data_IF_817140632558
#
_entry.id   IF_817140632558
#
_cell.length_a   1.000
_cell.length_b   1.000
_cell.length_c   1.000
_cell.angle_alpha   90.00
_cell.angle_beta   90.00
_cell.angle_gamma   90.00
#
_symmetry.space_group_name_H-M   'P 1'
#
loop_
_entity.id
_entity.type
_entity.pdbx_description
1 polymer ?
#
# COMPACT_ATOMS: atom_id res chain seq x y z
N UNK A 1 0.17 -20.68 13.87
CA UNK A 1 0.23 -20.02 15.18
C UNK A 1 -1.38 -19.67 15.52
N UNK A 2 -1.75 -19.20 16.88
CA UNK A 2 -2.92 -18.97 17.16
C UNK A 2 -2.91 -17.41 17.60
N UNK A 3 -3.23 -16.22 16.69
CA UNK A 3 -3.10 -14.97 17.07
C UNK A 3 -3.46 -14.30 18.71
N UNK A 4 -4.59 -15.44 19.19
CA UNK A 4 -5.22 -15.11 20.38
C UNK A 4 -3.57 -15.47 21.46
N UNK A 5 -2.74 -16.80 20.94
CA UNK A 5 -2.48 -16.69 22.27
C UNK A 5 -1.06 -15.74 21.88
N UNK A 6 -0.64 -15.86 20.60
CA UNK A 6 0.81 -14.65 21.09
C UNK A 6 0.00 -13.47 21.18
N UNK A 7 -0.90 -12.22 20.99
CA UNK A 7 -1.57 -11.57 21.61
C UNK A 7 -1.37 -11.99 23.31
N UNK A 8 -1.80 -12.47 23.80
CA UNK A 8 -2.47 -12.75 25.48
C UNK A 8 -0.75 -12.66 25.72
N UNK A 9 0.12 -13.97 25.55
CA UNK A 9 1.38 -13.98 25.55
C UNK A 9 2.14 -12.39 25.71
N UNK A 10 2.22 -12.29 24.44
CA UNK A 10 3.03 -10.47 24.48
C UNK A 10 2.51 -9.43 25.06
N UNK A 11 1.03 -9.22 25.33
CA UNK A 11 0.64 -8.55 26.51
C UNK A 11 0.67 -8.57 27.88
N UNK A 12 0.98 -10.00 28.57
CA UNK A 12 1.70 -10.12 29.76
C UNK A 12 3.33 -10.22 29.72
N UNK A 13 3.58 -10.15 28.52
CA UNK A 13 5.27 -9.64 28.18
C UNK A 13 5.88 -8.36 28.46
N UNK A 14 5.15 -7.58 27.68
CA UNK A 14 5.09 -6.23 27.56
C UNK A 14 4.50 -5.47 28.86
N UNK A 15 4.17 -6.29 30.08
CA UNK A 15 3.62 -5.76 31.32
C UNK A 15 2.79 -4.46 31.25
N UNK A 16 2.91 -2.84 31.77
CA UNK A 16 2.03 -2.10 31.62
C UNK A 16 1.93 -1.72 30.38
N UNK A 17 3.02 -1.72 29.15
CA UNK A 17 2.59 -1.46 27.94
C UNK A 17 2.03 -2.39 26.53
N UNK A 18 1.59 -3.33 27.58
CA UNK A 18 1.46 -4.86 27.23
C UNK A 18 -0.60 -3.99 27.11
N UNK A 19 -0.72 -3.43 27.79
CA UNK A 19 -2.24 -2.42 27.97
C UNK A 19 -2.68 -2.04 26.69
N UNK A 20 -1.86 -1.48 25.73
CA UNK A 20 -1.52 -0.88 25.01
C UNK A 20 -1.88 -1.38 23.44
N UNK A 21 -2.03 -3.01 23.53
CA UNK A 21 -2.56 -3.47 22.43
C UNK A 21 -4.25 -3.94 22.95
N UNK A 22 -4.85 -3.92 21.62
CA UNK A 22 -6.60 -4.51 21.60
C UNK A 22 -6.26 -5.81 20.93
N UNK A 23 -5.05 -6.59 20.50
CA UNK A 23 -5.40 -7.47 19.96
C UNK A 23 -4.33 -7.91 18.91
N UNK A 24 -4.05 -9.30 18.48
CA UNK A 24 -3.68 -9.46 17.49
C UNK A 24 -4.18 -10.39 16.54
N UNK A 25 -4.09 -10.22 14.86
CA UNK A 25 -4.45 -10.51 13.86
C UNK A 25 -3.62 -11.63 12.76
N UNK A 26 -3.91 -12.68 12.19
CA UNK A 26 -2.98 -13.54 11.70
C UNK A 26 -3.15 -12.42 10.41
N UNK A 27 -2.21 -12.28 9.53
CA UNK A 27 -1.77 -12.02 7.98
C UNK A 27 -0.95 -12.75 7.22
N UNK A 28 -1.65 -12.94 6.08
CA UNK A 28 -0.95 -13.83 4.74
C UNK A 28 0.80 -14.37 4.90
N UNK A 29 1.61 -13.15 5.59
CA UNK A 29 2.67 -13.45 6.38
C UNK A 29 3.82 -13.29 7.46
N UNK A 30 2.63 -13.31 8.40
CA UNK A 30 2.34 -13.55 9.73
C UNK A 30 1.37 -12.93 10.63
N UNK A 31 1.63 -12.05 11.76
CA UNK A 31 1.09 -11.37 12.69
C UNK A 31 1.02 -9.85 12.37
N UNK A 32 -0.19 -9.07 12.62
CA UNK A 32 -0.47 -7.95 12.59
C UNK A 32 -0.93 -7.57 14.18
N UNK A 33 0.06 -6.71 15.18
CA UNK A 33 -0.59 -5.76 16.64
C UNK A 33 -1.19 -4.51 15.96
N UNK A 34 -2.65 -4.92 16.93
CA UNK A 34 -3.18 -4.02 16.65
C UNK A 34 -3.46 -3.04 18.09
N UNK A 35 -2.85 -1.73 17.66
CA UNK A 35 -3.07 -0.60 19.22
C UNK A 35 -4.32 -0.66 19.51
N UNK A 36 -4.43 -0.15 20.58
CA UNK A 36 -6.01 0.34 20.86
C UNK A 36 -6.53 1.71 20.54
N UNK A 37 -5.16 2.29 19.89
CA UNK A 37 -5.41 3.52 19.53
C UNK A 37 -4.14 4.06 18.57
N UNK A 38 -4.67 5.31 18.07
CA UNK A 38 -3.28 6.08 17.14
C UNK A 38 -1.80 6.49 18.31
N UNK A 39 -2.38 6.92 19.66
CA UNK A 39 -1.77 7.66 20.29
C UNK A 39 -0.65 6.05 21.16
N UNK A 40 -1.15 4.93 21.28
CA UNK A 40 -0.71 3.83 21.90
C UNK A 40 0.67 3.65 20.97
N UNK A 41 0.38 3.88 19.53
CA UNK A 41 1.17 3.44 18.52
C UNK A 41 2.50 3.78 18.72
N UNK A 42 3.17 5.33 18.73
CA UNK A 42 4.81 5.52 19.07
C UNK A 42 5.51 4.98 20.24
N UNK A 43 4.40 4.77 21.31
CA UNK A 43 4.79 3.81 22.71
C UNK A 43 4.95 2.47 22.13
N UNK A 44 4.21 1.69 21.49
CA UNK A 44 4.70 0.40 21.20
C UNK A 44 5.57 0.43 20.04
N UNK A 45 5.89 1.19 19.18
CA UNK A 45 7.14 1.76 18.31
C UNK A 45 8.46 1.30 18.79
N UNK A 46 8.34 1.97 19.88
CA UNK A 46 9.42 2.71 21.32
C UNK A 46 9.71 1.11 21.73
N UNK A 47 8.80 -0.06 21.80
CA UNK A 47 9.45 -1.63 21.94
C UNK A 47 9.98 -2.39 21.48
N UNK A 48 9.82 -1.74 19.73
CA UNK A 48 10.25 -2.47 18.53
C UNK A 48 11.05 -3.63 19.64
N UNK A 49 12.74 -3.52 20.25
CA UNK A 49 13.66 -4.39 20.30
C UNK A 49 12.96 -5.33 21.28
N UNK A 50 12.41 -5.21 22.58
CA UNK A 50 11.45 -5.97 23.37
C UNK A 50 10.71 -7.10 23.05
N UNK A 51 9.55 -6.27 21.52
CA UNK A 51 8.71 -7.23 20.98
C UNK A 51 9.54 -8.12 20.00
N UNK A 52 10.49 -7.67 19.41
CA UNK A 52 11.30 -8.34 18.52
C UNK A 52 11.81 -9.58 18.93
N UNK A 53 12.44 -9.56 20.27
CA UNK A 53 13.58 -10.72 21.04
C UNK A 53 12.61 -11.40 21.59
N UNK A 54 11.09 -11.07 22.19
CA UNK A 54 9.77 -12.01 22.33
C UNK A 54 9.32 -12.88 21.27
N UNK A 55 9.41 -12.80 20.02
CA UNK A 55 9.60 -13.73 18.94
C UNK A 55 11.61 -14.28 18.61
N UNK A 56 12.28 -13.89 19.20
CA UNK A 56 13.12 -14.30 18.79
C UNK A 56 14.26 -14.26 17.47
N UNK A 57 14.09 -12.69 17.33
CA UNK A 57 14.66 -11.93 16.00
C UNK A 57 13.90 -11.76 14.91
N UNK A 58 12.53 -11.64 14.97
CA UNK A 58 11.82 -11.04 14.28
C UNK A 58 12.06 -9.68 13.44
N UNK A 59 11.56 -9.25 12.22
CA UNK A 59 11.37 -8.03 11.75
C UNK A 59 10.12 -7.51 11.89
N UNK A 60 9.85 -6.21 12.61
CA UNK A 60 8.90 -5.56 13.07
C UNK A 60 8.93 -4.17 12.12
N UNK A 61 7.52 -4.57 11.46
CA UNK A 61 7.52 -3.20 10.58
C UNK A 61 6.17 -2.29 11.07
N UNK A 62 6.00 -1.25 10.96
CA UNK A 62 4.73 -0.32 11.60
C UNK A 62 4.12 -0.71 10.11
N UNK A 63 2.91 -0.93 9.81
CA UNK A 63 2.43 -1.05 8.69
C UNK A 63 2.29 0.63 7.96
N UNK A 64 3.07 0.08 6.54
CA UNK A 64 2.95 1.53 5.57
C UNK A 64 1.42 1.97 5.76
N UNK A 65 1.44 3.23 5.96
CA UNK A 65 0.31 4.27 6.30
C UNK A 65 0.13 4.77 4.64
N UNK A 66 -1.21 4.56 3.75
CA UNK A 66 -1.19 4.81 2.86
C UNK A 66 -2.59 5.23 2.36
N UNK A 67 -2.69 6.03 1.09
CA UNK A 67 -4.24 6.35 0.71
C UNK A 67 -4.01 5.37 -0.40
N UNK A 68 -5.10 5.23 -0.59
CA UNK A 68 -5.65 4.15 -1.51
C UNK A 68 -6.52 4.65 -2.70
N UNK A 69 -5.88 5.26 -4.13
CA UNK A 69 -7.08 5.83 -5.01
C UNK A 69 -7.35 4.61 -5.68
N UNK A 70 -8.67 4.79 -6.39
CA UNK A 70 -9.22 3.55 -7.74
C UNK A 70 -8.40 4.18 -8.75
N UNK A 71 -8.13 4.00 -9.73
CA UNK A 71 -8.56 4.66 -10.85
C UNK A 71 -9.20 3.25 -11.91
N UNK A 72 -9.99 4.07 -12.60
CA UNK A 72 -10.80 3.40 -13.29
C UNK A 72 -10.65 3.69 -15.04
N UNK A 73 -10.88 2.77 -15.82
CA UNK A 73 -10.72 3.42 -17.62
C UNK A 73 -9.37 3.79 -17.93
N UNK A 74 -8.17 3.14 -17.35
CA UNK A 74 -7.08 3.27 -17.65
C UNK A 74 -7.20 2.43 -19.22
N UNK A 75 -6.65 2.71 -20.41
CA UNK A 75 -6.42 2.36 -21.42
C UNK A 75 -5.47 1.06 -21.13
N UNK A 76 -5.36 0.06 -21.77
CA UNK A 76 -4.92 -1.32 -21.34
C UNK A 76 -3.17 -1.16 -22.59
N UNK A 77 -3.03 -1.02 -23.51
CA UNK A 77 -2.48 -0.23 -24.24
C UNK A 77 -2.14 1.43 -24.34
N UNK A 78 -0.97 2.19 -24.75
CA UNK A 78 -0.98 3.00 -25.33
C UNK A 78 0.42 3.48 -25.87
N UNK A 79 0.02 4.21 -27.26
CA UNK A 79 0.60 4.31 -28.10
C UNK A 79 1.87 4.87 -27.61
N UNK A 80 2.89 4.88 -28.09
CA UNK A 80 4.96 5.40 -28.25
C UNK A 80 5.17 5.42 -28.98
N UNK A 81 5.81 6.98 -29.55
CA UNK A 81 6.51 6.78 -30.51
C UNK A 81 7.93 7.21 -30.37
N UNK A 82 8.59 6.19 -30.38
CA UNK A 82 10.58 6.16 -30.27
C UNK A 82 11.10 6.20 -31.42
N UNK A 83 11.63 7.88 -31.86
CA UNK A 83 11.66 8.64 -33.02
C UNK A 83 10.32 8.74 -34.29
N UNK A 84 10.72 8.31 -35.25
CA UNK A 84 9.51 7.93 -36.24
C UNK A 84 8.97 7.01 -36.14
N UNK A 85 9.38 5.82 -35.09
CA UNK A 85 8.68 4.66 -35.47
C UNK A 85 7.40 4.48 -34.35
N UNK A 86 6.09 4.17 -34.55
CA UNK A 86 4.94 3.97 -33.77
C UNK A 86 4.65 2.71 -32.98
N UNK A 87 4.76 2.56 -31.91
CA UNK A 87 4.39 1.28 -31.46
C UNK A 87 3.14 1.36 -30.07
N UNK A 88 2.38 -0.40 -30.06
CA UNK A 88 1.84 -0.07 -29.00
C UNK A 88 2.10 -0.72 -27.62
N UNK A 89 2.49 -0.34 -26.83
CA UNK A 89 3.00 -1.13 -25.71
C UNK A 89 1.65 -1.09 -24.65
N UNK A 90 1.63 -2.32 -23.77
CA UNK A 90 0.85 -2.46 -22.56
C UNK A 90 1.21 -1.45 -21.63
N UNK A 91 0.13 -0.71 -20.77
CA UNK A 91 0.20 -0.13 -19.90
C UNK A 91 0.52 -1.08 -18.78
N UNK A 92 1.47 -0.69 -17.81
CA UNK A 92 2.67 -1.59 -16.69
C UNK A 92 2.38 -0.78 -15.52
N UNK A 93 2.71 -1.35 -14.65
CA UNK A 93 3.01 -0.37 -13.10
C UNK A 93 3.69 0.79 -13.28
N UNK A 94 4.97 0.59 -14.06
CA UNK A 94 6.17 1.62 -14.43
C UNK A 94 5.72 2.62 -14.66
N UNK A 95 4.62 2.47 -16.40
CA UNK A 95 4.56 3.58 -17.59
C UNK A 95 3.66 4.29 -16.05
N UNK A 96 2.54 4.11 -15.50
CA UNK A 96 1.49 4.62 -14.79
C UNK A 96 2.30 5.28 -13.67
N UNK A 97 3.47 4.57 -12.70
CA UNK A 97 4.64 5.47 -12.09
C UNK A 97 4.67 6.49 -12.31
N UNK A 98 5.75 6.48 -13.89
CA UNK A 98 5.90 7.24 -14.45
C UNK A 98 5.38 8.74 -14.64
N UNK A 99 4.29 8.64 -15.37
CA UNK A 99 3.04 9.56 -15.97
C UNK A 99 2.21 10.23 -15.02
N UNK A 100 1.94 9.56 -13.21
CA UNK A 100 1.48 10.41 -12.26
C UNK A 100 2.61 11.16 -11.49
N UNK A 101 4.06 10.26 -11.44
CA UNK A 101 4.84 11.43 -10.71
C UNK A 101 5.42 12.96 -11.72
N UNK A 102 5.20 12.69 -13.43
CA UNK A 102 5.43 13.29 -14.28
C UNK A 102 4.36 14.44 -13.91
N UNK A 103 3.51 14.05 -14.13
CA UNK A 103 2.07 15.03 -13.94
C UNK A 103 1.56 15.35 -12.77
N UNK A 104 2.16 15.05 -11.86
CA UNK A 104 1.39 15.24 -10.27
C UNK A 104 2.71 15.69 -9.56
N UNK A 105 3.47 15.03 -9.42
CA UNK A 105 5.33 15.20 -8.60
C UNK A 105 5.00 14.27 -7.40
N UNK A 106 3.82 13.49 -7.78
CA UNK A 106 3.95 12.42 -6.45
C UNK A 106 4.12 10.97 -7.13
N UNK A 107 5.04 10.29 -5.81
CA UNK A 107 5.57 9.10 -5.63
C UNK A 107 5.00 8.23 -5.62
N UNK A 108 3.84 7.25 -6.49
CA UNK A 108 3.32 6.42 -5.78
C UNK A 108 4.02 5.18 -4.78
N UNK A 109 3.50 4.65 -3.71
CA UNK A 109 4.30 3.46 -3.23
C UNK A 109 4.36 2.43 -4.19
N UNK A 110 2.84 1.94 -4.33
CA UNK A 110 2.60 0.61 -5.30
C UNK A 110 1.45 0.83 -5.85
N UNK A 111 1.42 0.17 -7.45
CA UNK A 111 -0.10 0.56 -8.10
C UNK A 111 -0.04 -0.75 -8.46
N UNK A 112 -1.07 -1.45 -8.90
CA UNK A 112 -1.63 -2.88 -8.76
C UNK A 112 -3.42 -2.71 -9.55
N UNK A 113 -3.12 -3.60 -10.35
CA UNK A 113 -3.97 -3.83 -11.30
C UNK A 113 -5.62 -4.62 -10.66
N UNK A 114 -6.70 -4.41 -10.60
CA UNK A 114 -7.71 -4.33 -9.54
C UNK A 114 -7.64 -6.11 -10.18
N UNK A 115 -7.78 -7.24 -9.15
CA UNK A 115 -8.68 -8.47 -9.63
C UNK A 115 -9.31 -9.13 -10.90
N UNK A 116 -10.88 -7.55 -10.22
CA UNK A 116 -11.37 -7.92 -11.66
C UNK A 116 -11.15 -7.36 -13.06
N UNK A 117 -10.56 -6.30 -12.69
CA UNK A 117 -9.32 -5.79 -14.20
C UNK A 117 -8.88 -6.77 -15.07
N UNK A 118 -7.80 -7.45 -13.92
CA UNK A 118 -6.65 -8.57 -14.60
C UNK A 118 -7.38 -10.07 -14.71
N UNK A 119 -8.32 -10.60 -14.32
CA UNK A 119 -9.61 -11.32 -14.71
C UNK A 119 -9.91 -11.27 -16.41
N UNK A 120 -9.78 -9.71 -16.73
CA UNK A 120 -11.01 -9.56 -17.47
C UNK A 120 -10.16 -8.41 -18.95
N UNK A 121 -8.76 -9.73 -19.56
CA UNK A 121 -7.77 -8.70 -20.30
C UNK A 121 -8.27 -8.23 -21.38
N UNK A 122 -9.32 -8.84 -21.92
CA UNK A 122 -9.85 -8.42 -23.32
C UNK A 122 -10.67 -6.85 -23.66
N UNK A 123 -11.41 -6.64 -22.20
CA UNK A 123 -11.49 -5.25 -21.99
C UNK A 123 -10.91 -4.26 -22.59
N UNK A 124 -11.13 -3.17 -23.22
CA UNK A 124 -10.87 -1.74 -23.47
C UNK A 124 -9.82 -0.64 -23.00
N UNK A 125 -10.25 -1.07 -21.35
CA UNK A 125 -9.54 -0.29 -20.72
C UNK A 125 -9.62 -1.39 -18.99
N UNK A 126 -8.87 -0.97 -18.01
CA UNK A 126 -8.19 -1.25 -16.95
C UNK A 126 -8.91 -0.69 -15.76
N UNK A 127 -8.95 -1.28 -14.44
CA UNK A 127 -8.94 -0.45 -12.92
C UNK A 127 -7.44 -1.03 -12.48
N UNK A 128 -7.36 0.13 -11.44
CA UNK A 128 -5.92 0.40 -10.70
C UNK A 128 -6.16 1.04 -9.51
N UNK A 129 -5.49 0.15 -8.98
CA UNK A 129 -4.85 1.04 -7.36
C UNK A 129 -3.97 1.08 -7.21
N UNK A 130 -3.92 2.73 -6.48
CA UNK A 130 -2.63 3.35 -6.96
C UNK A 130 -2.67 3.79 -5.23
N UNK A 131 -1.66 3.68 -4.65
CA UNK A 131 -1.42 3.47 -3.40
C UNK A 131 0.16 5.03 -3.30
N UNK A 132 -0.61 5.87 -2.46
CA UNK A 132 0.82 6.76 -2.03
C UNK A 132 0.61 6.78 -0.63
N UNK A 133 2.37 7.46 0.04
CA UNK A 133 2.25 7.73 1.25
C UNK A 133 0.99 8.26 1.84
N UNK A 134 1.05 8.22 3.20
CA UNK A 134 -0.20 9.06 3.62
C UNK A 134 0.42 10.58 4.30
N UNK A 135 -0.26 11.64 3.49
CA UNK A 135 0.53 12.45 3.88
C UNK A 135 0.21 13.24 2.64
N UNK A 136 0.35 12.60 1.65
CA UNK A 136 0.43 12.98 0.15
C UNK A 136 -1.27 13.74 -0.55
N UNK A 137 -1.09 15.04 -0.51
CA UNK A 137 -2.28 15.40 -1.05
C UNK A 137 -2.09 15.48 -2.59
N UNK A 138 -2.98 14.44 -2.98
CA UNK A 138 -3.14 14.77 -4.49
C UNK A 138 -4.02 15.23 -4.63
N UNK A 139 -3.52 16.73 -5.45
CA UNK A 139 -4.48 17.29 -6.19
C UNK A 139 -4.82 16.86 -7.70
N UNK A 140 -5.95 15.88 -7.40
CA UNK A 140 -6.57 15.31 -8.57
C UNK A 140 -6.72 15.56 -9.72
N UNK A 141 -7.70 16.88 -9.38
CA UNK A 141 -7.91 17.35 -10.40
C UNK A 141 -7.56 18.17 -11.37
N UNK A 142 -7.19 17.77 -12.59
CA UNK A 142 -7.01 18.16 -13.55
C UNK A 142 -8.15 17.61 -14.59
N UNK A 143 -8.62 18.29 -15.29
CA UNK A 143 -9.55 18.28 -16.37
C UNK A 143 -8.57 18.42 -17.24
N UNK A 144 -7.75 17.58 -18.14
CA UNK A 144 -7.22 18.27 -19.32
C UNK A 144 -8.13 18.14 -20.42
N UNK A 145 -8.21 19.88 -21.03
CA UNK A 145 -8.57 20.30 -22.22
C UNK A 145 -8.08 19.17 -23.17
N UNK A 146 -8.48 18.30 -23.50
CA UNK A 146 -7.93 17.69 -24.95
C UNK A 146 -8.22 18.78 -25.90
N UNK A 147 -7.48 18.91 -26.97
CA UNK A 147 -7.71 19.95 -27.93
C UNK A 147 -8.22 18.35 -28.96
N UNK A 148 -8.91 18.39 -29.58
CA UNK A 148 -9.18 17.98 -30.80
C UNK A 148 -8.89 18.04 -32.27
#
# INVERSE_FOLDING_TARGET
>A
MDAFAIYTSLRSYLDTNGKLLKGGQSIKTGFALLPVSTDALPVLEAQKEAIAAFFKECQIERSSRWISYRVTNVPRKVGRLTGSQYSMMPVNPEILSAEITETTGLNPVSIIETATSAANPNTIASSWFINFPEGSKANLLYDSPCLV
#
